data_IF_839451089274
#
_entry.id   IF_839451089274
#
_cell.length_a   1.000
_cell.length_b   1.000
_cell.length_c   1.000
_cell.angle_alpha   90.00
_cell.angle_beta   90.00
_cell.angle_gamma   90.00
#
_symmetry.space_group_name_H-M   'P 1'
#
loop_
_entity.id
_entity.type
_entity.pdbx_description
1 polymer ?
#
# COMPACT_ATOMS: atom_id res chain seq x y z
N UNK A 1 -14.36 -13.78 -9.76
CA UNK A 1 -13.40 -14.26 -8.42
C UNK A 1 -13.90 -15.88 -9.21
N UNK A 2 -12.52 -16.38 -10.00
CA UNK A 2 -12.54 -17.96 -10.00
C UNK A 2 -12.51 -18.46 -8.44
N UNK A 3 -13.31 -20.04 -8.82
CA UNK A 3 -13.25 -20.59 -7.68
C UNK A 3 -11.92 -21.38 -7.32
N UNK A 4 -11.01 -20.85 -6.24
CA UNK A 4 -9.62 -21.23 -5.82
C UNK A 4 -9.53 -22.57 -4.97
N UNK A 5 -8.83 -23.54 -5.36
CA UNK A 5 -8.79 -24.43 -4.59
C UNK A 5 -7.68 -24.42 -3.48
N UNK A 6 -7.47 -23.55 -2.44
CA UNK A 6 -7.00 -23.40 -1.39
C UNK A 6 -5.81 -24.11 -0.73
N UNK A 7 -6.41 -25.26 -1.00
CA UNK A 7 -6.04 -26.79 -0.20
C UNK A 7 -4.48 -27.17 -1.35
N UNK A 8 -4.90 -27.28 -2.77
CA UNK A 8 -4.01 -27.26 -3.70
C UNK A 8 -3.03 -26.75 -3.45
N UNK A 9 -3.73 -25.06 -3.61
CA UNK A 9 -2.45 -23.89 -3.59
C UNK A 9 -1.30 -23.90 -2.12
N UNK A 10 -2.16 -24.77 -1.05
CA UNK A 10 -1.23 -24.76 0.31
C UNK A 10 -0.53 -25.28 -0.01
N UNK A 11 -0.69 -27.05 -0.52
CA UNK A 11 0.19 -27.84 -0.42
C UNK A 11 1.41 -27.64 -1.95
N UNK A 12 1.08 -27.13 -2.69
CA UNK A 12 2.07 -26.30 -3.75
C UNK A 12 2.98 -25.69 -2.95
N UNK A 13 2.63 -25.12 -2.77
CA UNK A 13 3.71 -23.89 -1.85
C UNK A 13 4.38 -24.07 -0.92
N UNK A 14 4.04 -25.41 0.02
CA UNK A 14 4.58 -25.75 0.84
C UNK A 14 6.39 -25.71 1.09
N UNK A 15 6.63 -26.27 -0.04
CA UNK A 15 8.24 -26.67 0.29
C UNK A 15 8.95 -25.05 -0.50
N UNK A 16 8.01 -24.03 -0.86
CA UNK A 16 9.20 -22.62 -1.30
C UNK A 16 7.70 -21.84 -2.02
N UNK A 17 7.85 -20.74 -2.01
CA UNK A 17 7.36 -19.42 -2.51
C UNK A 17 7.40 -18.84 -3.48
N UNK A 18 7.08 -18.71 -4.79
CA UNK A 18 7.21 -17.83 -6.11
C UNK A 18 6.28 -16.36 -6.08
N UNK A 19 6.17 -15.09 -5.33
CA UNK A 19 5.11 -14.52 -5.07
C UNK A 19 5.71 -13.68 -6.69
N UNK A 20 5.21 -12.94 -7.15
CA UNK A 20 5.27 -11.95 -8.34
C UNK A 20 5.28 -10.71 -7.75
N UNK A 21 4.78 -10.28 -6.72
CA UNK A 21 4.47 -8.74 -6.21
C UNK A 21 4.59 -8.87 -5.04
N UNK A 22 5.45 -7.91 -4.23
CA UNK A 22 4.54 -6.94 -2.42
C UNK A 22 3.85 -5.71 -2.62
N UNK A 23 2.49 -6.43 -2.20
CA UNK A 23 1.57 -5.26 -1.76
C UNK A 23 1.72 -4.70 -0.32
N UNK A 24 1.81 -3.41 -0.26
CA UNK A 24 1.35 -2.69 0.87
C UNK A 24 0.09 -1.67 0.66
N UNK A 25 -0.78 -2.37 1.86
CA UNK A 25 -2.13 -1.79 1.88
C UNK A 25 -1.71 -1.36 2.89
N UNK A 26 -3.43 -0.87 3.33
CA UNK A 26 -4.08 -0.35 4.62
C UNK A 26 -4.22 -1.24 5.26
N UNK A 27 -4.51 -1.02 6.84
CA UNK A 27 -5.36 -2.45 7.85
C UNK A 27 -6.54 -2.32 7.24
N UNK A 28 -7.46 -1.55 6.90
CA UNK A 28 -8.85 -0.99 6.57
C UNK A 28 -9.53 -2.68 6.08
N UNK A 29 -10.32 -3.36 7.10
CA UNK A 29 -10.81 -4.24 6.46
C UNK A 29 -11.34 -4.86 5.35
N UNK A 30 -11.66 -3.82 4.96
CA UNK A 30 -12.29 -3.84 3.44
C UNK A 30 -11.74 -3.84 2.35
N UNK A 31 -9.85 -3.79 2.65
CA UNK A 31 -9.42 -4.07 1.32
C UNK A 31 -8.40 -5.45 1.65
N UNK A 32 -8.85 -5.85 1.41
CA UNK A 32 -8.08 -7.55 1.37
C UNK A 32 -7.08 -7.07 -0.18
N UNK A 33 -6.30 -7.23 -0.12
CA UNK A 33 -5.28 -7.24 -1.13
C UNK A 33 -5.27 -8.43 -2.19
N UNK A 34 -5.09 -9.68 -1.56
CA UNK A 34 -5.53 -11.03 -1.91
C UNK A 34 -6.74 -11.33 -2.71
N UNK A 35 -8.00 -10.72 -2.28
CA UNK A 35 -9.30 -10.32 -2.75
C UNK A 35 -9.61 -9.32 -3.85
N UNK A 36 -9.01 -8.09 -3.78
CA UNK A 36 -8.89 -7.12 -4.70
C UNK A 36 -8.67 -7.36 -6.22
N UNK A 37 -7.30 -8.78 -6.19
CA UNK A 37 -5.80 -8.69 -6.96
C UNK A 37 -6.57 -10.47 -7.11
N UNK A 38 -7.33 -11.19 -6.91
CA UNK A 38 -7.67 -12.59 -7.10
C UNK A 38 -6.64 -12.89 -7.31
N UNK A 39 -5.88 -13.08 -6.00
CA UNK A 39 -4.96 -13.72 -5.96
C UNK A 39 -4.69 -14.82 -4.92
N UNK A 40 -4.14 -15.81 -5.05
CA UNK A 40 -3.90 -17.21 -3.75
C UNK A 40 -2.86 -17.33 -3.42
N UNK A 41 -2.79 -18.55 -2.46
CA UNK A 41 -1.89 -18.51 -1.46
C UNK A 41 -0.57 -18.70 -2.22
N UNK A 42 0.53 -18.00 -1.62
CA UNK A 42 2.08 -18.05 -2.52
C UNK A 42 2.22 -16.72 -3.36
N UNK A 43 1.03 -16.33 -4.20
CA UNK A 43 1.07 -15.55 -5.32
C UNK A 43 1.78 -14.11 -4.72
N UNK A 44 1.44 -13.50 -3.98
CA UNK A 44 1.80 -12.00 -3.45
C UNK A 44 2.10 -12.06 -1.89
N UNK A 45 3.25 -11.18 -1.69
CA UNK A 45 3.76 -10.68 -0.14
C UNK A 45 2.84 -9.84 -0.08
N UNK A 46 2.31 -9.67 1.44
CA UNK A 46 1.25 -8.62 1.78
C UNK A 46 1.59 -8.21 3.38
N UNK A 47 2.18 -6.70 3.06
CA UNK A 47 2.34 -5.73 4.19
C UNK A 47 1.16 -4.70 4.38
N UNK A 48 0.78 -4.37 5.64
CA UNK A 48 -0.54 -3.86 5.86
C UNK A 48 -0.20 -3.12 7.27
N UNK A 49 -0.52 -1.79 6.99
CA UNK A 49 -0.54 -0.82 8.29
C UNK A 49 -1.09 0.08 7.61
N UNK A 50 -2.06 0.84 9.06
CA UNK A 50 -2.75 1.82 8.91
C UNK A 50 -2.35 3.20 7.45
N UNK A 51 -3.54 3.30 6.67
CA UNK A 51 -2.59 4.32 5.78
C UNK A 51 -1.57 4.51 5.04
N UNK A 52 -1.53 2.78 4.84
CA UNK A 52 0.10 2.29 3.68
C UNK A 52 1.33 2.97 3.95
N UNK A 53 1.55 3.37 5.03
CA UNK A 53 3.01 4.24 5.23
C UNK A 53 4.04 3.11 4.83
N UNK A 54 5.15 3.55 5.11
CA UNK A 54 5.97 2.95 5.09
C UNK A 54 7.51 2.87 6.45
N UNK A 55 7.87 2.19 6.72
CA UNK A 55 8.60 2.07 7.80
C UNK A 55 9.77 1.32 7.53
N UNK A 56 10.55 1.36 8.49
CA UNK A 56 11.50 0.31 8.32
C UNK A 56 11.38 -1.22 8.08
N UNK A 57 10.42 -1.63 9.35
CA UNK A 57 9.85 -3.42 8.96
C UNK A 57 9.57 -3.63 7.32
N UNK A 58 8.87 -2.35 7.01
CA UNK A 58 8.02 -3.11 5.62
C UNK A 58 9.35 -2.73 4.52
N UNK A 59 10.38 -1.74 4.76
CA UNK A 59 11.06 -1.53 3.83
C UNK A 59 12.09 -3.00 3.95
N UNK A 60 12.67 -3.43 5.11
CA UNK A 60 12.93 -4.85 5.07
C UNK A 60 12.70 -5.74 4.64
N UNK A 61 11.20 -5.92 4.58
CA UNK A 61 10.14 -6.93 3.75
C UNK A 61 9.99 -6.86 2.55
N UNK A 62 10.18 -5.53 1.95
CA UNK A 62 9.94 -5.93 0.11
C UNK A 62 11.58 -6.04 0.04
N UNK A 63 12.72 -5.37 0.73
CA UNK A 63 13.61 -5.77 0.13
C UNK A 63 14.21 -7.36 0.38
N UNK A 64 13.32 -8.03 0.85
CA UNK A 64 13.74 -9.44 1.51
C UNK A 64 12.99 -9.89 0.09
N UNK A 65 11.29 -9.04 0.27
CA UNK A 65 10.59 -9.75 -1.50
C UNK A 65 11.03 -9.40 -2.50
N UNK A 66 11.68 -8.67 -3.13
CA UNK A 66 12.43 -8.36 -4.42
C UNK A 66 13.61 -8.63 -4.20
N UNK A 67 14.86 -8.86 -3.45
CA UNK A 67 16.04 -8.98 -3.65
C UNK A 67 16.22 -10.66 -3.72
N UNK A 68 15.66 -11.08 -2.45
CA UNK A 68 15.70 -12.53 -2.30
C UNK A 68 15.09 -13.61 -2.61
N UNK A 69 13.61 -13.10 -2.86
CA UNK A 69 12.10 -14.19 -3.27
C UNK A 69 11.99 -13.81 -4.42
N UNK A 70 12.33 -12.99 -5.07
CA UNK A 70 12.49 -12.29 -6.80
C UNK A 70 10.89 -11.81 -7.42
N UNK A 71 10.00 -11.05 -5.94
CA UNK A 71 9.28 -10.46 -6.58
C UNK A 71 9.12 -9.28 -7.62
N UNK A 72 8.60 -8.89 -8.51
CA UNK A 72 8.70 -7.90 -9.76
C UNK A 72 8.20 -6.59 -9.37
N UNK A 73 7.22 -6.27 -8.60
CA UNK A 73 6.13 -5.79 -8.69
C UNK A 73 6.67 -5.14 -6.84
N UNK A 74 6.47 -4.08 -6.45
CA UNK A 74 6.01 -3.14 -5.42
C UNK A 74 4.55 -2.50 -5.77
N UNK A 75 3.80 -2.90 -5.00
CA UNK A 75 2.65 -2.05 -4.90
C UNK A 75 2.25 -1.00 -3.60
N UNK A 76 2.08 -0.18 -4.14
CA UNK A 76 1.34 0.37 -2.49
C UNK A 76 -0.27 1.26 -3.45
N UNK A 77 -1.11 0.26 -2.46
CA UNK A 77 -2.38 0.42 -2.35
C UNK A 77 -3.00 1.18 -1.23
N UNK A 78 -3.61 2.15 -1.87
CA UNK A 78 -4.36 3.08 -0.97
C UNK A 78 -5.41 2.86 -1.35
N UNK A 79 -6.65 3.32 -0.88
CA UNK A 79 -8.08 3.19 -0.90
C UNK A 79 -9.34 4.95 -0.43
N UNK A 80 -10.26 4.57 -0.93
CA UNK A 80 -10.77 5.52 -1.12
C UNK A 80 -12.08 5.49 0.86
N UNK A 81 -11.88 6.67 1.18
CA UNK A 81 -12.50 6.72 2.58
C UNK A 81 -12.12 6.05 3.53
N UNK A 82 -10.56 6.21 3.62
CA UNK A 82 -9.55 6.00 4.49
C UNK A 82 -9.73 6.55 6.31
N UNK A 83 -10.00 5.56 7.14
CA UNK A 83 -9.82 6.18 8.09
C UNK A 83 -8.47 6.64 8.66
N UNK A 84 -7.47 6.00 8.32
CA UNK A 84 -6.37 6.86 8.98
C UNK A 84 -5.77 8.22 8.58
N UNK A 85 -6.32 8.33 6.83
CA UNK A 85 -6.04 9.94 6.63
C UNK A 85 -6.97 10.47 7.29
N UNK A 86 -8.33 10.11 7.66
CA UNK A 86 -9.28 11.16 8.27
C UNK A 86 -8.39 11.32 9.03
N UNK A 87 -8.05 10.63 10.27
CA UNK A 87 -7.47 10.98 11.78
C UNK A 87 -6.03 11.92 11.46
N UNK A 88 -5.47 11.27 10.34
CA UNK A 88 -4.20 12.71 10.27
C UNK A 88 -4.62 14.32 9.47
N UNK A 89 -5.98 14.15 8.63
CA UNK A 89 -6.23 15.82 9.17
C UNK A 89 -6.86 16.03 9.96
N UNK A 90 -7.69 15.09 11.08
CA UNK A 90 -8.93 15.86 12.30
C UNK A 90 -7.29 16.04 13.18
N UNK A 91 -6.20 15.97 13.37
CA UNK A 91 -4.98 15.80 14.43
C UNK A 91 -5.28 15.07 15.49
N UNK A 92 -6.01 13.42 15.08
CA UNK A 92 -6.27 12.51 16.10
C UNK A 92 -4.80 12.39 16.96
N UNK A 93 -5.32 12.32 18.58
CA UNK A 93 -4.16 11.90 19.59
C UNK A 93 -4.66 10.58 20.16
N UNK A 94 -3.85 9.69 19.93
CA UNK A 94 -3.94 8.12 20.56
C UNK A 94 -2.76 7.55 20.90
N UNK A 95 -2.01 7.10 21.76
CA UNK A 95 -1.27 6.47 21.72
C UNK A 95 -0.25 6.41 20.65
N UNK A 96 0.26 4.91 20.46
CA UNK A 96 0.89 5.34 19.36
C UNK A 96 0.26 5.34 17.89
N UNK A 97 -1.03 5.57 17.71
CA UNK A 97 -1.27 6.46 16.43
C UNK A 97 -1.47 7.47 15.91
N UNK A 98 -1.17 8.46 17.47
CA UNK A 98 -0.38 9.51 17.06
C UNK A 98 0.95 9.53 16.50
N UNK A 99 1.70 8.70 16.51
CA UNK A 99 3.18 8.79 16.13
C UNK A 99 3.05 7.91 14.13
N UNK A 100 1.80 7.19 14.08
CA UNK A 100 1.35 6.65 12.68
C UNK A 100 0.87 8.14 11.88
N UNK A 101 -0.21 8.56 12.44
CA UNK A 101 -0.48 9.51 11.67
C UNK A 101 0.20 10.93 11.67
N UNK A 102 1.34 10.80 12.36
CA UNK A 102 2.63 11.85 11.76
C UNK A 102 3.20 11.99 10.09
N UNK A 103 3.14 10.44 10.19
CA UNK A 103 3.40 9.82 8.73
C UNK A 103 3.27 10.36 7.71
N UNK A 104 1.76 10.35 8.18
CA UNK A 104 0.46 10.73 7.05
C UNK A 104 0.59 12.60 6.66
N UNK A 105 0.94 13.48 7.92
CA UNK A 105 0.81 14.79 7.71
C UNK A 105 1.20 15.45 6.14
N UNK A 106 2.48 14.92 5.61
CA UNK A 106 3.19 15.45 4.78
C UNK A 106 2.12 15.74 3.65
N UNK A 107 1.04 14.31 3.48
CA UNK A 107 0.34 13.84 2.20
C UNK A 107 -0.80 15.42 2.23
N UNK A 108 -1.43 15.28 4.02
CA UNK A 108 -2.00 16.43 4.07
C UNK A 108 -2.32 17.90 4.00
N UNK A 109 -0.92 18.16 3.97
CA UNK A 109 0.58 19.25 4.12
C UNK A 109 -0.17 19.76 2.51
N UNK A 110 0.77 18.72 1.48
CA UNK A 110 1.35 18.70 0.08
C UNK A 110 -0.35 18.76 -0.94
N UNK A 111 -1.55 18.43 -0.28
CA UNK A 111 -2.63 18.74 -0.97
C UNK A 111 -3.05 19.25 -1.77
N UNK A 112 -2.64 19.96 -3.02
CA UNK A 112 -3.85 21.24 -3.34
C UNK A 112 -5.03 20.50 -3.48
N UNK A 113 -6.03 21.03 -3.23
CA UNK A 113 -7.41 21.05 -3.45
C UNK A 113 -8.12 22.05 -3.00
N UNK A 114 -8.95 22.67 -3.93
CA UNK A 114 -10.29 23.64 -4.48
C UNK A 114 -11.69 23.25 -3.56
N UNK A 115 -11.71 23.57 -2.16
CA UNK A 115 -13.01 23.30 -1.46
C UNK A 115 -12.21 22.95 -0.10
N UNK A 116 -13.48 22.89 0.98
CA UNK A 116 -13.38 22.29 1.87
C UNK A 116 -12.36 21.49 2.58
N UNK A 117 -11.03 21.67 3.01
CA UNK A 117 -10.19 20.78 3.44
C UNK A 117 -10.58 20.17 5.25
N UNK A 118 -11.86 19.04 4.94
CA UNK A 118 -12.15 18.37 6.03
C UNK A 118 -12.01 17.06 6.18
N UNK A 119 -11.66 16.21 7.16
CA UNK A 119 -12.32 14.95 6.97
C UNK A 119 -13.92 14.42 6.90
N UNK A 120 -14.59 15.38 6.84
CA UNK A 120 -15.95 15.12 6.26
C UNK A 120 -16.09 15.07 4.84
N UNK A 121 -15.36 15.85 3.82
CA UNK A 121 -15.10 15.88 2.63
C UNK A 121 -14.34 14.93 2.02
N UNK A 122 -15.03 13.60 1.43
CA UNK A 122 -14.66 12.33 0.86
C UNK A 122 -13.45 12.82 0.12
N UNK A 123 -14.25 13.39 -0.98
CA UNK A 123 -13.11 13.95 -2.36
C UNK A 123 -12.01 14.75 -1.55
N UNK A 124 -11.87 15.27 -0.86
CA UNK A 124 -10.89 16.05 -0.12
C UNK A 124 -10.07 14.67 0.40
N UNK A 125 -10.72 13.84 2.04
CA UNK A 125 -9.97 12.50 2.40
C UNK A 125 -9.42 11.46 0.96
N UNK A 126 -10.03 11.64 -0.29
CA UNK A 126 -9.70 10.69 -1.26
C UNK A 126 -8.02 11.35 -2.07
N UNK A 127 -8.46 12.51 -2.45
CA UNK A 127 -7.17 13.57 -2.52
C UNK A 127 -6.12 13.53 -1.57
N UNK A 128 -5.95 13.19 -0.42
CA UNK A 128 -5.07 13.28 0.63
C UNK A 128 -4.50 11.56 0.44
N UNK A 129 -5.44 11.15 0.07
CA UNK A 129 -5.03 9.39 -0.07
C UNK A 129 -4.38 9.43 -0.80
N UNK A 130 -4.74 9.96 -2.10
CA UNK A 130 -3.69 9.95 -3.78
C UNK A 130 -2.64 10.23 -3.74
N UNK A 131 -2.50 11.88 -2.75
CA UNK A 131 -1.01 12.02 -2.60
C UNK A 131 -0.25 11.20 -1.54
N UNK A 132 -1.00 10.51 -1.05
CA UNK A 132 -0.11 9.85 0.49
C UNK A 132 0.54 8.70 -0.18
N UNK A 133 -0.36 7.86 -1.05
CA UNK A 133 0.57 6.59 -1.84
C UNK A 133 1.89 7.49 -2.77
N UNK A 134 1.70 8.48 -3.37
CA UNK A 134 2.57 8.81 -4.12
C UNK A 134 3.64 8.96 -3.83
N UNK A 135 3.74 9.75 -2.24
CA UNK A 135 4.61 10.46 -1.28
C UNK A 135 5.27 8.44 -0.71
N UNK A 136 4.87 7.82 -0.40
CA UNK A 136 4.54 6.45 -0.11
C UNK A 136 5.78 5.86 -1.02
N UNK A 137 5.07 6.21 -2.40
CA UNK A 137 6.23 5.25 -3.24
C UNK A 137 7.60 6.09 -3.45
N UNK A 138 7.58 7.30 -3.33
CA UNK A 138 8.74 8.25 -3.40
C UNK A 138 9.73 8.04 -2.15
N UNK A 139 9.20 7.50 -0.72
CA UNK A 139 9.84 7.37 0.41
C UNK A 139 10.45 6.22 0.04
N UNK A 140 9.99 5.31 -0.63
CA UNK A 140 10.52 3.80 -0.70
C UNK A 140 11.55 4.09 -1.59
N UNK A 141 11.45 4.31 -2.91
CA UNK A 141 12.92 4.72 -3.53
C UNK A 141 13.71 5.70 -3.01
N UNK A 142 13.71 6.74 -1.80
CA UNK A 142 14.76 7.58 -1.27
C UNK A 142 15.51 6.78 -0.17
N UNK A 143 14.89 5.89 0.67
CA UNK A 143 15.17 5.21 2.48
C UNK A 143 15.61 4.03 2.06
N UNK A 144 15.44 2.81 0.89
CA UNK A 144 16.08 1.72 0.16
C UNK A 144 16.93 1.81 -1.17
N UNK A 145 18.13 1.91 -0.57
CA UNK A 145 19.24 1.96 -2.29
C UNK A 145 18.98 0.73 -2.77
N UNK A 146 18.26 -0.59 -2.01
CA UNK A 146 18.31 -1.94 -2.71
C UNK A 146 17.32 -1.53 -3.84
N UNK A 147 16.31 -1.05 -3.08
CA UNK A 147 14.79 -1.06 -3.87
C UNK A 147 15.03 -0.16 -5.18
N UNK A 148 15.80 1.15 -4.96
CA UNK A 148 16.30 1.92 -5.46
C UNK A 148 16.91 1.46 -7.13
N UNK A 149 17.97 0.82 -6.67
CA UNK A 149 18.71 0.05 -7.68
C UNK A 149 18.09 -0.68 -8.49
N UNK A 150 17.77 -1.77 -7.88
CA UNK A 150 16.87 -2.48 -8.60
C UNK A 150 15.69 -1.83 -9.58
N UNK A 151 15.31 -0.94 -8.98
CA UNK A 151 14.48 -0.57 -10.03
C UNK A 151 15.11 0.47 -11.49
N UNK A 152 16.05 1.42 -10.50
CA UNK A 152 16.91 1.65 -11.63
C UNK A 152 17.51 0.65 -12.93
N UNK A 153 17.49 -0.14 -12.35
CA UNK A 153 17.80 -1.77 -13.38
C UNK A 153 16.67 -2.19 -14.64
N UNK A 154 15.59 -1.41 -13.92
CA UNK A 154 14.76 -2.23 -14.59
C UNK A 154 14.05 -3.75 -14.12
N UNK A 155 14.59 -4.23 -12.93
CA UNK A 155 14.43 -5.64 -12.20
C UNK A 155 13.18 -6.02 -11.52
N UNK A 156 12.83 -4.43 -11.11
CA UNK A 156 11.69 -3.93 -10.54
C UNK A 156 10.49 -3.04 -10.82
N UNK A 157 9.58 -2.86 -10.61
CA UNK A 157 8.90 -1.71 -10.49
C UNK A 157 7.87 -1.34 -9.20
N UNK A 158 8.09 -0.25 -8.72
CA UNK A 158 7.70 0.23 -7.80
C UNK A 158 6.31 1.29 -8.18
N UNK A 159 5.34 1.24 -7.81
CA UNK A 159 4.10 1.32 -8.42
C UNK A 159 2.97 1.70 -7.27
N UNK A 160 1.75 2.86 -7.75
CA UNK A 160 1.07 3.37 -6.57
C UNK A 160 -0.03 3.18 -7.36
N UNK A 161 -1.21 2.50 -6.45
CA UNK A 161 -2.77 2.52 -6.92
C UNK A 161 -3.81 2.77 -5.44
N UNK A 162 -4.62 3.30 -6.20
CA UNK A 162 -5.77 3.35 -5.27
C UNK A 162 -6.98 2.47 -5.80
N UNK A 163 -7.86 2.41 -4.47
CA UNK A 163 -8.76 0.93 -5.01
C UNK A 163 -10.22 2.11 -4.36
N UNK A 164 -10.68 1.98 -5.02
CA UNK A 164 -12.49 2.23 -4.65
C UNK A 164 -13.00 1.17 -3.80
N UNK A 165 -13.55 1.74 -2.79
CA UNK A 165 -14.24 1.02 -2.25
C UNK A 165 -15.90 0.82 -2.62
N UNK A 166 -16.42 1.69 -3.16
CA UNK A 166 -17.78 1.80 -3.66
C UNK A 166 -18.32 0.92 -4.67
N UNK A 167 -16.93 0.96 -5.58
CA UNK A 167 -17.37 0.28 -7.23
C UNK A 167 -15.95 -0.89 -7.17
N UNK A 168 -15.30 -1.15 -5.97
CA UNK A 168 -14.45 -2.06 -6.38
C UNK A 168 -13.26 -2.32 -7.85
N UNK A 169 -13.18 -0.80 -8.13
CA UNK A 169 -12.19 -1.08 -9.19
C UNK A 169 -10.67 -0.39 -8.70
N UNK A 170 -9.44 -0.89 -9.33
CA UNK A 170 -8.16 -0.21 -9.00
C UNK A 170 -7.77 0.40 -10.21
N UNK A 171 -7.61 1.76 -9.57
CA UNK A 171 -7.13 3.10 -10.58
C UNK A 171 -5.44 3.21 -10.19
N UNK A 172 -4.34 2.85 -11.42
CA UNK A 172 -3.24 3.16 -10.77
C UNK A 172 -2.64 4.66 -11.18
N UNK A 173 -1.86 4.73 -10.22
CA UNK A 173 -1.18 6.09 -10.52
C UNK A 173 0.14 6.32 -11.10
N UNK A 174 -0.17 7.08 -12.52
CA UNK A 174 1.18 7.50 -13.13
C UNK A 174 1.98 8.38 -12.35
#
# INVERSE_FOLDING_TARGET
>A
MARRDYLAEQRASAKGQYPAAVILGCLDSRVPAEIVFDTGIGDTFIGRVAGNVVNDDLLGSMEFGCAASGARVILVLGHTACGAIKGAIDDVVLGNLTGLLARIKPAVAQTKYDGEKSSKNYAYVDAVAETNVKLTVAEIHRRSPVLEDLSKKGSIAIVGAMYDLATGTVKFLG
#
